data_IF_616549766729
#
_entry.id   IF_616549766729
#
_cell.length_a   1.000
_cell.length_b   1.000
_cell.length_c   1.000
_cell.angle_alpha   90.00
_cell.angle_beta   90.00
_cell.angle_gamma   90.00
#
_symmetry.space_group_name_H-M   'P 1'
#
loop_
_entity.id
_entity.type
_entity.pdbx_description
1 polymer ?
#
# COMPACT_ATOMS: atom_id res chain seq x y z
N UNK A 1 0.03 7.03 12.35
CA UNK A 1 0.45 8.41 12.23
C UNK A 1 -1.18 9.20 12.05
N UNK A 2 -2.01 9.61 11.01
CA UNK A 2 -3.30 9.78 10.97
C UNK A 2 -4.04 9.65 12.21
N UNK A 3 -4.32 8.71 12.91
CA UNK A 3 -5.07 8.31 14.24
C UNK A 3 -3.85 9.22 15.40
N UNK A 4 -2.98 9.51 15.04
CA UNK A 4 -2.48 10.03 16.37
C UNK A 4 -2.18 11.54 16.13
N UNK A 5 -2.12 11.89 14.99
CA UNK A 5 -2.88 13.59 14.70
C UNK A 5 -4.25 14.27 15.14
N UNK A 6 -5.20 12.59 14.78
CA UNK A 6 -6.74 12.86 15.48
C UNK A 6 -7.12 12.79 16.87
N UNK A 7 -6.11 11.80 17.43
CA UNK A 7 -5.66 12.09 19.26
C UNK A 7 -5.16 13.37 19.65
N UNK A 8 -4.41 14.33 18.90
CA UNK A 8 -3.99 15.29 19.04
C UNK A 8 -4.65 16.34 19.54
N UNK A 9 -5.88 16.30 17.78
CA UNK A 9 -6.59 17.40 18.10
C UNK A 9 -7.86 17.14 18.87
N UNK A 10 -8.34 15.85 19.26
CA UNK A 10 -9.08 15.19 20.43
C UNK A 10 -8.65 16.08 21.81
N UNK A 11 -7.60 16.38 21.96
CA UNK A 11 -6.86 16.22 23.19
C UNK A 11 -7.05 17.93 23.43
N UNK A 12 -6.80 18.70 22.23
CA UNK A 12 -6.70 20.00 22.50
C UNK A 12 -7.86 20.35 22.29
N UNK A 13 -9.31 19.80 21.84
CA UNK A 13 -10.50 20.29 22.15
C UNK A 13 -10.64 19.78 23.71
N UNK A 14 -10.46 19.00 24.38
CA UNK A 14 -10.72 18.81 25.88
C UNK A 14 -9.66 19.46 26.68
N UNK A 15 -8.85 20.23 26.52
CA UNK A 15 -7.94 21.10 26.85
C UNK A 15 -8.44 22.40 26.96
N UNK A 16 -8.78 23.12 25.54
CA UNK A 16 -9.60 24.16 25.59
C UNK A 16 -11.06 24.07 26.08
N UNK A 17 -11.40 23.01 26.66
CA UNK A 17 -12.63 22.90 27.46
C UNK A 17 -12.40 23.04 28.95
N UNK A 18 -11.09 23.54 29.30
CA UNK A 18 -10.16 23.14 30.84
C UNK A 18 -10.02 21.49 31.32
N UNK A 19 -10.65 20.48 30.41
CA UNK A 19 -10.62 19.24 30.99
C UNK A 19 -9.01 18.74 30.59
N UNK A 20 -8.58 17.90 31.80
CA UNK A 20 -7.50 17.25 31.84
C UNK A 20 -7.65 15.44 31.85
N UNK A 21 -8.67 15.52 31.66
CA UNK A 21 -9.06 13.49 31.70
C UNK A 21 -8.20 12.83 30.77
N UNK A 22 -7.79 13.83 29.80
CA UNK A 22 -7.12 12.59 28.81
C UNK A 22 -5.89 12.65 29.06
N UNK A 23 -5.16 13.04 30.08
CA UNK A 23 -4.12 12.65 30.80
C UNK A 23 -4.28 12.11 32.48
N UNK A 24 -4.31 10.73 32.45
CA UNK A 24 -4.56 10.08 33.75
C UNK A 24 -3.96 10.13 35.13
N UNK A 25 -2.88 10.65 35.03
CA UNK A 25 -1.62 11.01 35.93
C UNK A 25 -2.41 12.96 36.49
N UNK A 26 -2.50 13.02 35.75
CA UNK A 26 -2.97 15.30 35.48
C UNK A 26 -3.78 14.84 36.36
N UNK A 27 -5.33 14.03 35.75
CA UNK A 27 -6.59 13.85 36.17
C UNK A 27 -6.70 14.18 37.61
N UNK A 28 -6.07 13.18 37.72
CA UNK A 28 -5.66 12.08 39.24
C UNK A 28 -5.04 13.25 40.42
N UNK A 29 -3.87 14.31 40.08
CA UNK A 29 -3.43 14.96 40.86
C UNK A 29 -4.62 16.04 40.83
N UNK A 30 -5.29 16.48 39.73
CA UNK A 30 -6.49 17.44 39.55
C UNK A 30 -7.71 16.94 40.82
N UNK A 31 -7.70 16.23 40.95
CA UNK A 31 -8.75 15.59 41.68
C UNK A 31 -8.19 15.31 42.91
N UNK A 32 -6.98 14.86 43.45
CA UNK A 32 -6.60 15.33 44.33
C UNK A 32 -5.96 16.51 45.17
N UNK A 33 -5.97 17.49 44.56
CA UNK A 33 -5.42 18.60 44.79
C UNK A 33 -6.41 19.84 44.23
N UNK A 34 -7.34 21.05 44.76
CA UNK A 34 -7.74 21.80 44.58
C UNK A 34 -6.33 22.39 43.53
N UNK A 35 -5.97 22.67 42.12
CA UNK A 35 -5.54 23.32 41.34
C UNK A 35 -5.42 24.69 40.91
N UNK A 36 -5.14 25.47 41.80
CA UNK A 36 -5.19 27.40 41.85
C UNK A 36 -5.11 27.54 39.70
N UNK A 37 -4.04 26.71 39.63
CA UNK A 37 -3.27 27.04 38.18
C UNK A 37 -3.72 26.31 37.15
N UNK A 38 -4.97 25.60 37.20
CA UNK A 38 -5.69 24.63 35.79
C UNK A 38 -5.72 25.09 34.72
N UNK A 39 -5.29 26.13 34.79
CA UNK A 39 -6.16 27.47 33.16
C UNK A 39 -4.58 27.67 32.59
N UNK A 40 -3.76 27.52 33.53
CA UNK A 40 -2.12 28.62 32.89
C UNK A 40 -1.68 26.49 32.33
N UNK A 41 -1.79 25.68 33.06
CA UNK A 41 -1.07 24.36 33.03
C UNK A 41 -2.05 23.95 31.55
N UNK A 42 -3.64 24.09 31.26
CA UNK A 42 -3.90 23.94 29.91
C UNK A 42 -3.12 24.88 29.01
N UNK A 43 -3.55 26.16 29.33
CA UNK A 43 -2.47 26.80 27.48
C UNK A 43 -1.07 26.06 27.61
N UNK A 44 -0.08 25.67 28.94
CA UNK A 44 1.08 25.35 28.26
C UNK A 44 1.19 24.02 27.60
N UNK A 45 0.03 23.11 28.09
CA UNK A 45 -0.16 21.65 27.41
C UNK A 45 -1.01 22.25 25.77
N UNK A 46 -1.59 22.83 25.87
CA UNK A 46 -2.00 23.51 24.33
C UNK A 46 -0.74 23.64 23.12
N UNK A 47 -0.36 24.93 24.04
CA UNK A 47 0.97 25.38 23.22
C UNK A 47 2.03 24.51 22.39
N UNK A 48 2.02 23.28 23.42
CA UNK A 48 2.79 21.71 23.49
C UNK A 48 2.39 21.33 22.48
N UNK A 49 0.99 20.70 22.35
CA UNK A 49 -0.01 19.98 21.31
C UNK A 49 0.30 20.63 20.18
N UNK A 50 -0.57 21.97 20.23
CA UNK A 50 0.35 22.50 18.98
C UNK A 50 1.07 22.89 18.09
N UNK A 51 2.48 23.15 18.60
CA UNK A 51 3.62 22.75 18.05
C UNK A 51 4.28 21.36 17.69
N UNK A 52 3.59 20.46 18.66
CA UNK A 52 3.68 18.90 18.09
C UNK A 52 2.83 18.54 16.80
N UNK A 53 1.74 19.11 16.62
CA UNK A 53 0.91 18.55 15.75
C UNK A 53 1.49 19.15 14.54
N UNK A 54 1.84 20.66 14.76
CA UNK A 54 2.56 21.12 13.89
C UNK A 54 3.47 20.52 12.86
N UNK A 55 4.46 20.51 13.73
CA UNK A 55 5.57 19.71 13.88
C UNK A 55 5.42 18.35 13.19
N UNK A 56 4.61 17.42 13.15
CA UNK A 56 3.91 15.95 12.19
C UNK A 56 3.47 16.43 11.14
N UNK A 57 2.54 17.15 11.37
CA UNK A 57 1.98 17.75 9.78
C UNK A 57 2.96 18.24 8.83
N UNK A 58 3.98 19.09 8.98
CA UNK A 58 5.44 19.81 8.70
C UNK A 58 6.01 18.63 8.05
N UNK A 59 6.28 17.60 8.98
CA UNK A 59 7.36 16.58 8.83
C UNK A 59 6.65 15.35 7.59
N UNK A 60 5.57 15.45 7.80
CA UNK A 60 5.01 14.10 7.25
C UNK A 60 3.69 14.93 6.15
N UNK A 61 4.18 15.49 5.30
CA UNK A 61 2.91 16.69 4.42
C UNK A 61 2.27 15.16 3.54
N UNK A 62 2.86 14.25 3.19
CA UNK A 62 2.10 13.17 2.25
C UNK A 62 1.30 11.89 2.62
N UNK A 63 1.77 12.03 4.24
CA UNK A 63 0.36 11.28 5.05
C UNK A 63 -0.66 12.52 5.52
N UNK A 64 -0.36 13.32 5.70
CA UNK A 64 -1.21 14.38 6.07
C UNK A 64 -2.71 14.04 4.76
N UNK A 65 -1.62 14.73 3.84
CA UNK A 65 -2.52 14.75 2.10
C UNK A 65 -2.59 13.73 1.93
N UNK A 66 -3.57 11.89 2.38
CA UNK A 66 -4.41 11.39 2.53
C UNK A 66 -4.85 11.38 1.03
N UNK A 67 -4.46 11.19 -0.24
CA UNK A 67 -4.42 11.50 -1.33
C UNK A 67 -5.61 10.47 -1.33
N UNK A 68 -6.77 11.08 -1.59
CA UNK A 68 -8.31 10.09 -1.55
C UNK A 68 -8.61 9.78 -3.27
N UNK A 69 -7.56 10.31 -3.79
CA UNK A 69 -7.88 9.96 -5.30
C UNK A 69 -7.46 8.68 -5.52
N UNK A 70 -7.21 7.62 -4.84
CA UNK A 70 -7.13 6.22 -5.21
C UNK A 70 -7.69 5.60 -4.48
N UNK A 71 -8.89 6.13 -3.54
CA UNK A 71 -9.88 5.42 -2.46
C UNK A 71 -10.29 4.25 -3.22
N UNK A 72 -10.78 4.70 -4.64
CA UNK A 72 -11.96 3.84 -5.33
C UNK A 72 -10.70 2.49 -5.68
N UNK A 73 -9.64 2.84 -5.67
CA UNK A 73 -8.54 1.85 -6.11
C UNK A 73 -8.91 0.15 -5.20
N UNK A 74 -9.33 0.64 -3.52
CA UNK A 74 -9.63 -0.33 -2.61
C UNK A 74 -10.85 -1.11 -2.44
N UNK A 75 -11.73 -0.07 -2.75
CA UNK A 75 -13.53 -0.24 -3.19
C UNK A 75 -14.20 0.70 -3.91
N UNK A 76 -14.32 0.25 -5.25
CA UNK A 76 -14.81 1.31 -6.43
C UNK A 76 -16.45 1.30 -5.95
N UNK A 77 -16.84 0.93 -5.19
CA UNK A 77 -18.79 0.90 -4.43
C UNK A 77 -18.82 1.72 -3.65
N UNK A 78 -18.12 2.96 -3.24
CA UNK A 78 -18.22 3.77 -2.58
C UNK A 78 -19.11 4.89 -2.90
N UNK A 79 -19.92 5.44 -2.06
CA UNK A 79 -20.53 6.65 -2.65
C UNK A 79 -20.22 8.41 -2.92
N UNK A 80 -18.83 8.10 -2.21
CA UNK A 80 -17.92 9.49 -2.23
C UNK A 80 -16.57 9.25 -3.30
N UNK A 81 -16.35 8.15 -3.68
CA UNK A 81 -15.40 7.94 -4.09
C UNK A 81 -15.17 8.69 -6.05
N UNK A 82 -16.27 8.36 -6.29
CA UNK A 82 -16.42 9.55 -7.85
C UNK A 82 -16.00 10.74 -8.19
N UNK A 83 -16.26 11.77 -6.76
CA UNK A 83 -15.76 13.25 -6.58
C UNK A 83 -15.10 13.35 -6.09
N UNK A 84 -13.59 12.07 -5.80
CA UNK A 84 -11.98 12.30 -5.60
C UNK A 84 -11.60 11.87 -6.47
N UNK A 85 -11.39 11.33 -6.76
CA UNK A 85 -11.15 10.02 -7.67
C UNK A 85 -9.55 10.53 -8.64
N UNK A 86 -9.30 12.19 -9.23
CA UNK A 86 -8.27 12.65 -9.86
C UNK A 86 -8.67 11.84 -10.91
N UNK A 87 -9.88 11.22 -11.82
CA UNK A 87 -9.50 10.83 -12.94
C UNK A 87 -9.93 12.02 -14.17
N UNK A 88 -9.83 11.37 -15.30
CA UNK A 88 -10.67 12.06 -16.33
C UNK A 88 -11.89 11.60 -16.53
N UNK A 89 -12.74 12.92 -17.12
CA UNK A 89 -13.93 12.49 -16.92
C UNK A 89 -14.71 11.08 -17.30
N UNK A 90 -14.21 11.26 -18.63
CA UNK A 90 -14.17 9.97 -18.94
C UNK A 90 -14.23 8.14 -18.06
N UNK A 91 -13.05 8.65 -17.63
CA UNK A 91 -12.71 7.44 -16.48
C UNK A 91 -13.78 7.51 -15.26
N UNK A 92 -14.16 8.37 -14.79
CA UNK A 92 -15.17 9.26 -13.44
C UNK A 92 -16.54 8.06 -14.07
N UNK A 93 -16.82 8.65 -15.79
CA UNK A 93 -18.18 7.85 -16.06
C UNK A 93 -18.06 6.42 -16.13
N UNK A 94 -16.97 5.47 -16.76
CA UNK A 94 -16.42 4.28 -16.53
C UNK A 94 -16.57 4.07 -14.95
N UNK A 95 -15.82 4.54 -14.13
CA UNK A 95 -16.21 4.41 -12.38
C UNK A 95 -17.64 4.16 -11.98
N UNK A 96 -18.04 5.14 -12.40
CA UNK A 96 -19.88 5.35 -12.30
C UNK A 96 -20.17 4.23 -12.40
N UNK A 97 -20.12 3.81 -13.83
CA UNK A 97 -20.94 2.30 -14.85
C UNK A 97 -20.22 1.24 -13.44
N UNK A 98 -19.30 1.05 -13.61
CA UNK A 98 -18.83 -0.16 -12.80
C UNK A 98 -19.27 -0.46 -11.20
N UNK A 99 -19.19 0.79 -10.60
CA UNK A 99 -19.36 1.00 -9.19
C UNK A 99 -21.41 0.90 -9.18
N UNK A 100 -21.94 0.99 -10.54
CA UNK A 100 -23.79 0.73 -10.36
C UNK A 100 -23.65 -0.44 -10.52
N UNK A 101 -22.72 -1.43 -10.82
CA UNK A 101 -22.88 -3.10 -10.85
C UNK A 101 -23.19 -3.74 -9.58
N UNK A 102 -24.74 -4.25 -9.53
CA UNK A 102 -24.50 -5.18 -8.25
C UNK A 102 -24.09 -6.35 -8.51
N UNK A 103 -24.18 -6.65 -9.58
CA UNK A 103 -23.37 -8.27 -9.62
C UNK A 103 -22.03 -7.79 -9.61
N UNK A 104 -20.75 -7.30 -9.86
CA UNK A 104 -20.04 -6.82 -9.81
C UNK A 104 -19.43 -6.72 -8.44
N UNK A 105 -20.41 -6.14 -7.61
CA UNK A 105 -20.14 -5.58 -5.68
C UNK A 105 -19.96 -6.86 -5.39
N UNK A 106 -21.29 -7.51 -5.57
CA UNK A 106 -21.32 -9.07 -5.04
C UNK A 106 -20.00 -9.82 -5.56
N UNK A 107 -19.46 -9.86 -6.73
CA UNK A 107 -18.19 -10.35 -6.59
C UNK A 107 -16.88 -9.83 -6.01
N UNK A 108 -17.24 -8.70 -5.46
CA UNK A 108 -15.76 -7.52 -5.16
C UNK A 108 -16.16 -8.42 -3.62
N UNK A 109 -16.76 -8.29 -3.09
CA UNK A 109 -16.82 -9.26 -1.63
C UNK A 109 -16.11 -10.64 -1.83
N UNK A 110 -16.41 -11.19 -2.31
CA UNK A 110 -15.63 -12.54 -2.84
C UNK A 110 -14.28 -13.11 -2.96
N UNK A 111 -13.65 -11.91 -3.67
CA UNK A 111 -12.26 -11.76 -4.59
C UNK A 111 -11.57 -11.24 -3.68
N UNK A 112 -9.79 -10.98 -3.87
CA UNK A 112 -8.85 -9.90 -3.28
C UNK A 112 -9.35 -8.88 -4.69
N UNK A 113 -8.91 -7.63 -4.13
CA UNK A 113 -8.66 -6.46 -4.63
C UNK A 113 -8.35 -6.49 -5.91
N UNK A 114 -6.67 -7.10 -6.11
CA UNK A 114 -6.24 -7.56 -7.86
C UNK A 114 -6.94 -8.22 -8.54
N UNK A 115 -7.56 -9.28 -7.55
CA UNK A 115 -8.57 -10.59 -8.65
C UNK A 115 -9.73 -9.93 -9.33
N UNK A 116 -10.06 -8.84 -7.90
CA UNK A 116 -11.29 -7.83 -9.16
C UNK A 116 -10.97 -7.11 -10.00
N UNK A 117 -9.78 -6.37 -9.87
CA UNK A 117 -9.04 -5.69 -10.71
C UNK A 117 -8.91 -6.21 -12.43
N UNK A 118 -8.18 -7.60 -12.48
CA UNK A 118 -7.93 -8.33 -13.10
C UNK A 118 -9.10 -9.06 -14.33
N UNK A 119 -10.15 -9.52 -13.30
CA UNK A 119 -11.31 -9.95 -13.68
C UNK A 119 -12.00 -8.79 -14.61
N UNK A 120 -12.54 -7.89 -14.07
CA UNK A 120 -12.84 -6.77 -14.95
C UNK A 120 -12.07 -5.57 -16.08
N UNK A 121 -11.03 -6.26 -16.06
CA UNK A 121 -10.01 -5.65 -17.26
C UNK A 121 -10.62 -6.22 -18.64
N UNK A 122 -11.59 -6.83 -18.99
CA UNK A 122 -11.84 -7.04 -20.22
C UNK A 122 -12.96 -5.79 -20.07
N UNK A 123 -13.78 -5.52 -19.52
CA UNK A 123 -14.72 -4.02 -20.04
C UNK A 123 -14.57 -2.77 -19.38
N UNK A 124 -13.30 -2.58 -17.96
CA UNK A 124 -12.98 -1.56 -17.88
C UNK A 124 -11.30 -1.55 -17.38
N UNK A 125 -11.13 -1.59 -18.95
CA UNK A 125 -8.93 -1.93 -19.16
C UNK A 125 -8.73 -0.54 -18.60
N UNK A 126 -8.62 0.51 -18.67
CA UNK A 126 -8.07 1.50 -18.39
C UNK A 126 -7.80 1.59 -16.83
N UNK A 127 -9.40 1.81 -15.96
CA UNK A 127 -9.35 1.72 -14.99
C UNK A 127 -8.52 0.18 -14.44
N UNK A 128 -8.96 -1.06 -14.71
CA UNK A 128 -7.86 -2.12 -14.57
C UNK A 128 -6.14 -1.83 -14.49
N UNK A 129 -6.01 -1.06 -15.64
CA UNK A 129 -4.54 -0.49 -16.13
C UNK A 129 -4.08 0.04 -14.79
N UNK A 130 -4.77 1.37 -14.43
CA UNK A 130 -4.34 2.13 -13.30
C UNK A 130 -3.90 1.77 -11.60
N UNK A 131 -5.35 0.77 -11.67
CA UNK A 131 -5.56 -0.05 -10.53
C UNK A 131 -4.23 -0.66 -9.71
N UNK A 132 -4.17 -1.63 -11.19
CA UNK A 132 -2.93 -2.85 -10.74
C UNK A 132 -1.22 -2.32 -10.69
N UNK A 133 -1.19 -1.05 -11.42
CA UNK A 133 -0.10 -0.27 -11.31
C UNK A 133 0.43 0.27 -9.87
N UNK A 134 -1.13 0.76 -9.50
CA UNK A 134 -1.41 1.17 -7.87
C UNK A 134 -0.73 -0.46 -7.12
N UNK A 135 -1.71 -1.47 -7.25
CA UNK A 135 -1.54 -2.92 -6.27
C UNK A 135 -0.51 -3.17 -6.61
N UNK A 136 0.25 -3.55 -7.23
CA UNK A 136 1.89 -4.13 -8.06
C UNK A 136 2.77 -3.48 -8.07
N UNK A 137 3.31 -2.21 -7.62
CA UNK A 137 4.36 -1.56 -7.73
C UNK A 137 5.67 -2.59 -8.11
N UNK A 138 5.95 -3.29 -7.41
CA UNK A 138 7.24 -4.14 -7.35
C UNK A 138 7.38 -5.76 -7.85
N UNK A 139 6.51 -5.66 -9.35
CA UNK A 139 6.37 -6.73 -10.05
C UNK A 139 7.79 -7.39 -10.17
N UNK A 140 8.53 -6.39 -10.80
CA UNK A 140 10.24 -6.42 -11.22
C UNK A 140 11.09 -6.37 -9.78
N UNK A 141 11.09 -6.35 -8.58
CA UNK A 141 11.57 -6.18 -7.41
C UNK A 141 11.59 -8.12 -7.02
N UNK A 142 10.42 -8.08 -7.05
CA UNK A 142 10.27 -9.33 -6.52
C UNK A 142 10.64 -10.62 -7.71
N UNK A 143 10.79 -10.73 -8.90
CA UNK A 143 11.16 -10.96 -9.97
C UNK A 143 12.89 -10.94 -9.48
N UNK A 144 13.43 -9.89 -9.62
CA UNK A 144 14.88 -9.60 -9.23
C UNK A 144 15.37 -10.20 -7.98
N UNK A 145 14.60 -10.34 -7.10
CA UNK A 145 14.89 -11.11 -5.63
C UNK A 145 15.04 -12.84 -5.47
N UNK A 146 14.01 -13.43 -6.63
CA UNK A 146 13.90 -14.58 -6.94
C UNK A 146 15.39 -14.95 -8.33
N UNK A 147 15.56 -13.96 -8.70
CA UNK A 147 16.81 -13.88 -9.99
C UNK A 147 17.86 -14.14 -9.37
N UNK A 148 17.99 -12.98 -7.88
CA UNK A 148 19.39 -13.18 -7.30
C UNK A 148 19.27 -14.55 -6.16
N UNK A 149 18.16 -14.93 -5.98
CA UNK A 149 18.27 -15.89 -4.92
C UNK A 149 18.30 -17.07 -5.61
N UNK A 150 17.80 -17.95 -7.12
CA UNK A 150 18.38 -18.52 -7.92
C UNK A 150 20.06 -18.28 -8.65
N UNK A 151 20.92 -16.89 -8.77
CA UNK A 151 22.10 -16.53 -8.58
C UNK A 151 23.01 -17.57 -7.83
N UNK A 152 22.36 -17.30 -6.50
CA UNK A 152 23.34 -17.58 -5.29
C UNK A 152 23.58 -19.05 -5.28
N UNK A 153 22.13 -19.73 -5.58
CA UNK A 153 22.08 -21.28 -5.64
C UNK A 153 22.85 -21.84 -6.88
N UNK A 154 23.06 -20.65 -7.97
CA UNK A 154 23.92 -21.67 -9.13
C UNK A 154 25.60 -21.52 -9.09
N UNK A 155 25.63 -20.30 -8.37
CA UNK A 155 27.09 -20.21 -8.14
C UNK A 155 27.48 -20.67 -7.10
N UNK A 156 27.20 -21.74 -6.20
CA UNK A 156 27.33 -22.71 -5.21
C UNK A 156 27.71 -23.95 -5.36
N UNK A 157 28.10 -24.33 -6.40
CA UNK A 157 27.67 -25.46 -6.80
C UNK A 157 28.70 -26.48 -7.96
N UNK A 158 28.85 -25.74 -8.76
CA UNK A 158 28.93 -26.74 -10.28
C UNK A 158 29.70 -26.19 -11.12
N UNK A 159 30.54 -24.54 -11.38
CA UNK A 159 30.88 -24.64 -13.01
C UNK A 159 32.27 -23.55 -13.11
N UNK A 160 33.19 -24.55 -13.37
CA UNK A 160 34.22 -23.61 -13.53
C UNK A 160 34.22 -22.37 -15.10
N UNK A 161 33.37 -22.28 -15.66
CA UNK A 161 32.66 -21.16 -16.53
C UNK A 161 31.87 -20.16 -16.73
N UNK A 162 31.68 -19.36 -16.25
CA UNK A 162 30.77 -17.81 -16.00
C UNK A 162 30.02 -17.74 -17.21
N UNK A 163 28.99 -18.18 -17.14
CA UNK A 163 27.89 -18.17 -18.51
C UNK A 163 26.58 -18.00 -17.33
N UNK A 164 26.44 -16.84 -16.82
CA UNK A 164 25.18 -17.36 -15.74
C UNK A 164 23.50 -16.95 -16.70
N UNK A 165 23.92 -15.80 -17.51
CA UNK A 165 22.78 -15.24 -18.12
C UNK A 165 21.51 -16.82 -18.62
N UNK A 166 21.60 -17.47 -19.10
CA UNK A 166 20.80 -18.87 -19.59
C UNK A 166 20.56 -19.54 -18.51
N UNK A 167 20.77 -19.82 -17.61
CA UNK A 167 21.00 -20.70 -16.43
C UNK A 167 19.99 -19.69 -15.56
N UNK A 168 20.26 -18.20 -15.18
CA UNK A 168 19.43 -17.76 -14.67
C UNK A 168 17.71 -17.43 -15.35
N UNK A 169 17.76 -17.26 -16.84
CA UNK A 169 16.29 -17.29 -17.58
C UNK A 169 15.47 -18.39 -16.37
N UNK A 170 16.34 -19.68 -17.05
CA UNK A 170 15.34 -21.12 -16.95
C UNK A 170 15.07 -21.15 -15.29
N UNK A 171 16.00 -20.61 -14.37
CA UNK A 171 15.38 -20.84 -13.37
C UNK A 171 14.35 -19.88 -12.89
N UNK A 172 14.19 -18.79 -13.48
CA UNK A 172 12.95 -17.58 -13.00
C UNK A 172 11.83 -18.13 -14.17
N UNK A 173 11.56 -18.95 -15.03
CA UNK A 173 10.58 -18.63 -16.03
C UNK A 173 9.74 -19.71 -15.92
N UNK A 174 8.49 -19.55 -16.21
CA UNK A 174 7.78 -20.64 -16.21
C UNK A 174 7.59 -22.01 -17.35
N UNK A 175 8.12 -21.05 -18.42
CA UNK A 175 8.32 -21.98 -19.63
C UNK A 175 9.10 -23.24 -19.52
N UNK A 176 8.12 -24.39 -19.85
CA UNK A 176 8.73 -25.71 -19.97
C UNK A 176 9.99 -26.17 -20.66
N UNK A 177 10.87 -26.31 -20.76
CA UNK A 177 11.74 -26.33 -21.56
C UNK A 177 11.73 -27.97 -22.76
N UNK A 178 11.76 -27.50 -24.22
CA UNK A 178 11.32 -28.30 -24.88
C UNK A 178 12.40 -29.62 -25.37
N UNK A 179 12.53 -30.63 -24.03
CA UNK A 179 13.53 -31.28 -23.74
C UNK A 179 13.97 -32.32 -25.18
N UNK A 180 12.67 -32.56 -25.97
CA UNK A 180 12.71 -33.15 -26.93
C UNK A 180 13.22 -32.44 -28.14
N UNK A 181 13.59 -31.17 -28.39
CA UNK A 181 14.21 -30.74 -29.39
C UNK A 181 15.86 -30.12 -28.97
N UNK A 182 16.08 -30.65 -27.54
CA UNK A 182 17.75 -30.89 -26.98
C UNK A 182 17.88 -31.94 -27.09
N UNK A 183 17.39 -33.21 -27.06
CA UNK A 183 17.79 -34.49 -26.90
C UNK A 183 18.20 -34.70 -27.97
N UNK A 184 17.72 -34.37 -29.55
CA UNK A 184 17.75 -34.27 -31.15
C UNK A 184 18.74 -34.01 -31.61
N UNK A 185 19.24 -32.88 -30.43
CA UNK A 185 20.62 -31.89 -30.99
C UNK A 185 21.86 -32.05 -30.52
N UNK A 186 21.60 -33.29 -29.60
CA UNK A 186 22.90 -33.79 -29.24
C UNK A 186 23.74 -35.49 -29.62
N UNK A 187 24.44 -34.90 -30.01
CA UNK A 187 25.70 -35.64 -30.47
C UNK A 187 26.23 -36.61 -29.53
N UNK A 188 26.40 -37.93 -29.38
CA UNK A 188 27.41 -38.31 -28.86
C UNK A 188 28.77 -37.97 -28.71
N UNK A 189 29.65 -37.51 -28.10
CA UNK A 189 30.88 -37.38 -27.78
C UNK A 189 31.77 -38.82 -27.66
N UNK A 190 32.05 -39.12 -28.94
CA UNK A 190 32.62 -40.50 -29.03
C UNK A 190 33.76 -40.55 -28.51
N UNK A 191 34.62 -40.86 -27.29
CA UNK A 191 35.87 -40.80 -26.78
C UNK A 191 36.85 -41.55 -27.73
N UNK A 192 38.17 -40.97 -27.42
CA UNK A 192 39.13 -41.54 -28.43
C UNK A 192 39.69 -42.44 -27.18
#
# INVERSE_FOLDING_TARGET
>A
MCAFIKKLEFWLKKVQRNSVSVFPTLDKFADDSEIDNLNTICDCIREHLTKLRDELVSYFPSIMNQDRTQDWIQNPFVEDVTSSSGLSDKLTENLIELASDRALELKFQNVTVSQFWLEVKGEYKELSEIAMSALLPFGSTYLCEVSFSAMSLIKTKHRNRLSVQNDRIIAVSDIEPRFDNILAKKHPQVSH
#
